data_IF_242611352000
#
_entry.id   IF_242611352000
#
_cell.length_a   1.000
_cell.length_b   1.000
_cell.length_c   1.000
_cell.angle_alpha   90.00
_cell.angle_beta   90.00
_cell.angle_gamma   90.00
#
_symmetry.space_group_name_H-M   'P 1'
#
loop_
_entity.id
_entity.type
_entity.pdbx_description
1 polymer ?
#
# COMPACT_ATOMS: atom_id res chain seq x y z
N UNK A 1 24.45 9.09 -27.88
CA UNK A 1 23.74 8.74 -26.95
C UNK A 1 22.44 8.71 -27.88
N UNK A 2 22.01 7.21 -28.15
CA UNK A 2 20.66 7.58 -28.64
C UNK A 2 19.51 7.11 -27.77
N UNK A 3 19.05 8.38 -27.06
CA UNK A 3 17.50 8.75 -26.88
C UNK A 3 16.61 7.89 -27.27
N UNK A 4 16.48 6.35 -26.61
CA UNK A 4 15.46 5.77 -26.95
C UNK A 4 13.92 6.56 -26.63
N UNK A 5 13.18 6.55 -27.52
CA UNK A 5 11.92 6.85 -26.67
C UNK A 5 11.25 5.85 -25.41
N UNK A 6 11.62 6.07 -24.41
CA UNK A 6 10.88 5.36 -23.14
C UNK A 6 9.61 5.46 -23.08
N UNK A 7 9.05 4.48 -23.92
CA UNK A 7 7.45 4.56 -23.72
C UNK A 7 7.37 3.52 -22.57
N UNK A 8 5.97 4.18 -21.74
CA UNK A 8 5.33 3.51 -20.79
C UNK A 8 4.05 2.30 -21.02
N UNK A 9 4.64 1.40 -20.90
CA UNK A 9 3.85 -0.21 -21.44
C UNK A 9 2.05 0.08 -20.14
N UNK A 10 2.25 1.02 -19.08
CA UNK A 10 1.42 1.44 -18.33
C UNK A 10 0.00 2.24 -19.13
N UNK A 11 0.66 2.84 -19.09
CA UNK A 11 0.22 3.87 -20.19
C UNK A 11 -0.81 3.54 -21.50
N UNK A 12 0.00 2.78 -22.11
CA UNK A 12 -0.80 1.96 -23.44
C UNK A 12 -1.92 1.16 -22.66
N UNK A 13 -1.34 0.43 -21.81
CA UNK A 13 -2.57 -0.97 -21.46
C UNK A 13 -3.84 0.34 -21.04
N UNK A 14 -3.54 1.43 -20.11
CA UNK A 14 -4.11 2.54 -20.17
C UNK A 14 -5.42 2.78 -21.14
N UNK A 15 -4.77 3.22 -22.47
CA UNK A 15 -5.41 3.82 -23.65
C UNK A 15 -6.21 2.35 -24.14
N UNK A 16 -5.48 1.85 -24.51
CA UNK A 16 -6.24 -0.27 -24.94
C UNK A 16 -7.33 -0.56 -23.95
N UNK A 17 -7.63 0.37 -22.76
CA UNK A 17 -8.40 -0.48 -21.90
C UNK A 17 -8.18 -1.81 -21.48
N UNK A 18 -7.07 -2.50 -21.18
CA UNK A 18 -6.53 -3.57 -20.85
C UNK A 18 -6.00 -3.37 -19.07
N UNK A 19 -5.87 -4.66 -18.84
CA UNK A 19 -6.76 -5.16 -17.44
C UNK A 19 -4.76 -4.34 -16.97
N UNK A 20 -4.42 -3.69 -16.43
CA UNK A 20 -2.79 -3.55 -15.88
C UNK A 20 -2.51 -4.65 -15.79
N UNK A 21 -2.92 -5.56 -14.83
CA UNK A 21 -1.81 -6.87 -13.94
C UNK A 21 -1.50 -7.65 -15.57
N UNK A 22 -2.23 -7.60 -16.73
CA UNK A 22 -1.58 -8.39 -17.98
C UNK A 22 -1.31 -7.74 -18.96
N UNK A 23 0.12 -6.70 -18.15
CA UNK A 23 1.25 -5.68 -18.95
C UNK A 23 2.40 -6.58 -19.47
N UNK A 24 2.34 -7.74 -18.91
CA UNK A 24 3.17 -8.88 -18.99
C UNK A 24 2.95 -9.74 -20.16
N UNK A 25 1.96 -9.89 -20.74
CA UNK A 25 1.23 -10.44 -21.83
C UNK A 25 1.84 -9.55 -23.13
N UNK A 26 2.11 -8.19 -22.83
CA UNK A 26 2.57 -7.83 -24.03
C UNK A 26 4.15 -7.62 -23.96
N UNK A 27 4.25 -7.91 -25.24
CA UNK A 27 6.17 -7.55 -25.41
C UNK A 27 6.25 -5.87 -25.79
N UNK A 28 7.48 -5.80 -25.58
CA UNK A 28 7.84 -4.62 -25.83
C UNK A 28 7.87 -3.37 -27.92
N UNK A 29 8.04 -4.87 -28.40
CA UNK A 29 7.99 -4.61 -29.66
C UNK A 29 6.43 -4.30 -29.75
N UNK A 30 5.26 -5.06 -29.91
CA UNK A 30 4.58 -4.55 -29.65
C UNK A 30 3.97 -3.27 -29.01
N UNK A 31 4.58 -2.82 -27.79
CA UNK A 31 4.24 -1.65 -27.76
C UNK A 31 5.00 -0.40 -28.59
N UNK A 32 6.09 -0.94 -28.65
CA UNK A 32 6.67 0.24 -29.81
C UNK A 32 6.14 0.76 -30.99
N UNK A 33 5.78 -0.30 -31.80
CA UNK A 33 4.85 -0.46 -32.98
C UNK A 33 3.78 0.65 -32.88
N UNK A 34 2.80 0.07 -31.54
CA UNK A 34 2.00 1.18 -31.33
C UNK A 34 1.98 2.51 -30.98
N UNK A 35 3.07 2.70 -30.66
CA UNK A 35 3.73 4.00 -29.75
C UNK A 35 4.33 4.86 -30.49
N UNK A 36 4.64 4.91 -32.05
CA UNK A 36 5.16 5.67 -33.26
C UNK A 36 4.06 7.00 -33.13
N UNK A 37 2.91 7.08 -32.14
CA UNK A 37 2.12 8.21 -31.94
C UNK A 37 2.16 8.25 -30.71
N UNK A 38 2.89 7.52 -30.08
CA UNK A 38 3.05 8.13 -28.41
C UNK A 38 3.12 9.57 -27.90
N UNK A 39 3.84 10.36 -28.81
CA UNK A 39 3.84 11.98 -28.65
C UNK A 39 3.25 12.17 -28.40
N UNK A 40 1.99 12.23 -28.43
CA UNK A 40 0.78 12.84 -28.16
C UNK A 40 0.19 12.43 -26.83
N UNK A 41 0.78 12.39 -25.67
CA UNK A 41 0.53 12.61 -24.49
C UNK A 41 1.15 13.95 -24.16
N UNK A 42 1.90 14.87 -24.62
CA UNK A 42 2.09 16.23 -24.58
C UNK A 42 0.90 16.49 -24.04
N UNK A 43 0.77 17.64 -22.76
CA UNK A 43 -0.76 18.11 -22.02
C UNK A 43 -0.01 19.73 -23.43
N UNK A 44 -0.19 19.44 -24.21
CA UNK A 44 -0.15 20.75 -25.44
C UNK A 44 -1.44 21.10 -25.45
N UNK A 45 -2.12 21.89 -23.90
CA UNK A 45 -3.66 22.97 -23.96
C UNK A 45 -4.69 21.97 -23.84
N UNK A 46 -4.63 21.65 -22.23
CA UNK A 46 -6.35 21.17 -22.26
C UNK A 46 -6.60 19.50 -22.59
N UNK A 47 -5.62 18.37 -22.47
CA UNK A 47 -5.90 17.29 -21.18
C UNK A 47 -6.75 17.68 -20.66
N UNK A 48 -8.10 16.90 -20.56
CA UNK A 48 -9.52 17.13 -19.72
C UNK A 48 -8.42 16.86 -17.94
N UNK A 49 -8.62 18.15 -17.12
CA UNK A 49 -8.38 17.42 -16.09
C UNK A 49 -9.15 15.81 -15.67
N UNK A 50 -10.01 16.18 -15.59
CA UNK A 50 -10.82 14.85 -15.46
C UNK A 50 -10.59 13.41 -15.84
N UNK A 51 -10.09 13.64 -17.12
CA UNK A 51 -8.97 11.99 -17.95
C UNK A 51 -8.25 12.11 -17.09
N UNK A 52 -6.96 12.85 -16.61
CA UNK A 52 -6.09 12.66 -16.33
C UNK A 52 -6.07 12.19 -14.46
N UNK A 53 -6.98 12.09 -14.02
CA UNK A 53 -7.44 12.07 -12.38
C UNK A 53 -7.72 11.36 -12.78
N UNK A 54 -8.79 10.73 -13.47
CA UNK A 54 -9.29 9.07 -13.91
C UNK A 54 -7.93 7.61 -14.10
N UNK A 55 -7.24 8.44 -15.43
CA UNK A 55 -5.74 7.46 -15.43
C UNK A 55 -5.15 6.92 -13.95
N UNK A 56 -4.79 8.27 -13.17
CA UNK A 56 -4.17 8.28 -12.06
C UNK A 56 -4.81 7.34 -11.31
N UNK A 57 -6.16 7.71 -11.12
CA UNK A 57 -7.26 6.53 -9.96
C UNK A 57 -6.89 5.22 -10.33
N UNK A 58 -7.20 4.50 -11.70
CA UNK A 58 -6.83 3.65 -12.49
C UNK A 58 -5.31 2.84 -12.03
N UNK A 59 -4.17 3.61 -11.67
CA UNK A 59 -3.24 3.36 -11.68
C UNK A 59 -2.89 3.06 -9.91
N UNK A 60 -3.93 3.96 -9.19
CA UNK A 60 -3.44 3.67 -7.81
C UNK A 60 -4.27 3.01 -7.59
N UNK A 61 -5.55 2.14 -8.11
CA UNK A 61 -6.45 1.11 -7.88
C UNK A 61 -5.79 -0.31 -8.29
N UNK A 62 -5.13 -0.25 -9.03
CA UNK A 62 -4.26 -1.48 -10.33
C UNK A 62 -3.19 -1.60 -8.65
N UNK A 63 -2.28 -1.00 -7.82
CA UNK A 63 -1.21 -0.80 -7.09
C UNK A 63 -1.85 -1.86 -6.06
N UNK A 64 -3.10 -2.17 -6.01
CA UNK A 64 -3.74 -3.86 -4.98
C UNK A 64 -2.64 -4.89 -5.19
N UNK A 65 -2.28 -5.03 -6.60
CA UNK A 65 -1.58 -5.89 -7.39
C UNK A 65 -0.02 -5.82 -7.27
N UNK A 66 1.15 -6.12 -6.35
CA UNK A 66 2.42 -5.59 -6.12
C UNK A 66 3.01 -5.90 -7.67
N UNK A 67 2.90 -6.17 -8.52
CA UNK A 67 3.27 -6.70 -9.91
C UNK A 67 3.70 -5.56 -10.33
N UNK A 68 2.02 -4.68 -10.74
CA UNK A 68 2.12 -3.43 -11.13
C UNK A 68 2.54 -2.41 -10.01
N UNK A 69 2.58 -2.60 -8.91
CA UNK A 69 3.27 -1.66 -8.16
C UNK A 69 5.05 -0.97 -8.57
N UNK A 70 5.36 -2.56 -8.86
CA UNK A 70 6.72 -2.55 -9.52
C UNK A 70 7.19 -2.13 -10.85
N UNK A 71 6.27 -2.12 -11.47
CA UNK A 71 5.82 -1.73 -12.84
C UNK A 71 6.33 0.02 -13.17
N UNK A 72 4.90 0.49 -12.31
CA UNK A 72 5.12 1.77 -11.83
C UNK A 72 6.15 2.79 -11.40
N UNK A 73 6.88 1.88 -10.76
CA UNK A 73 8.61 2.56 -9.84
C UNK A 73 8.88 2.11 -11.43
N UNK A 74 9.58 1.25 -11.87
CA UNK A 74 10.28 1.16 -12.89
C UNK A 74 9.59 2.32 -13.97
N UNK A 75 8.79 2.66 -14.33
CA UNK A 75 8.12 3.85 -15.23
C UNK A 75 7.81 5.09 -14.48
N UNK A 76 7.97 5.17 -13.20
CA UNK A 76 7.69 6.66 -12.66
C UNK A 76 8.60 7.43 -13.45
N UNK A 77 10.17 7.21 -13.48
CA UNK A 77 10.61 8.72 -14.53
C UNK A 77 10.13 8.88 -15.61
N UNK A 78 9.76 7.96 -16.95
CA UNK A 78 9.02 8.45 -17.64
C UNK A 78 7.74 9.08 -17.79
N UNK A 79 7.02 9.37 -16.79
CA UNK A 79 5.43 9.87 -16.72
C UNK A 79 5.87 11.22 -16.47
N UNK A 80 4.47 11.97 -17.25
CA UNK A 80 4.41 13.73 -17.18
C UNK A 80 4.43 13.85 -15.62
N UNK A 81 5.01 14.99 -15.42
CA UNK A 81 5.07 15.57 -13.98
C UNK A 81 3.37 15.81 -13.68
N UNK A 82 2.43 16.29 -14.80
CA UNK A 82 1.17 16.49 -14.28
C UNK A 82 0.28 14.78 -13.23
N UNK A 83 0.82 13.74 -14.21
CA UNK A 83 0.55 12.62 -13.93
C UNK A 83 1.01 12.15 -12.16
N UNK A 84 1.84 12.37 -12.26
CA UNK A 84 2.48 12.06 -10.82
C UNK A 84 2.18 12.86 -9.64
N UNK A 85 1.76 14.05 -10.12
CA UNK A 85 1.31 14.82 -9.07
C UNK A 85 -0.23 14.65 -9.02
N UNK A 86 -0.73 14.21 -10.07
CA UNK A 86 -2.61 13.37 -9.84
C UNK A 86 -2.43 12.47 -9.06
N UNK A 87 -1.20 11.07 -9.27
CA UNK A 87 -1.36 9.67 -8.76
C UNK A 87 -1.12 10.17 -7.14
N UNK A 88 -0.20 11.37 -7.01
CA UNK A 88 -0.11 10.96 -5.47
C UNK A 88 -1.15 11.99 -4.92
N UNK A 89 -1.86 12.65 -5.89
CA UNK A 89 -2.75 13.63 -4.27
C UNK A 89 -4.00 12.10 -4.48
N UNK A 90 -4.30 11.30 -5.46
CA UNK A 90 -5.46 10.55 -5.47
C UNK A 90 -4.41 9.89 -4.90
N UNK A 91 -3.24 8.94 -4.12
CA UNK A 91 -2.75 7.84 -3.20
C UNK A 91 -2.76 8.52 -2.06
N UNK A 92 -2.86 9.96 -1.61
CA UNK A 92 -3.02 9.90 0.47
C UNK A 92 -4.40 10.63 0.19
N UNK A 93 -5.18 10.58 -0.65
CA UNK A 93 -6.82 11.10 -0.70
C UNK A 93 -7.87 9.79 0.20
N UNK A 94 -8.43 10.35 1.06
CA UNK A 94 -9.29 9.13 1.66
C UNK A 94 -8.95 8.14 2.46
N UNK A 95 -10.08 7.36 2.73
CA UNK A 95 -10.26 5.62 2.60
C UNK A 95 -10.10 4.96 1.80
N UNK A 96 -9.50 3.92 1.38
CA UNK A 96 -9.26 2.82 0.38
C UNK A 96 -8.86 1.56 1.31
N UNK A 97 -9.39 0.43 0.25
CA UNK A 97 -9.11 -0.73 0.70
C UNK A 97 -7.97 -1.00 0.59
N UNK A 98 -7.46 -2.05 2.12
CA UNK A 98 -6.48 -2.68 2.81
C UNK A 98 -5.21 -2.91 1.89
N UNK A 99 -5.83 -3.49 0.77
CA UNK A 99 -4.68 -4.59 -0.47
C UNK A 99 -3.89 -3.07 -1.27
N UNK A 100 -5.13 -1.89 -1.66
CA UNK A 100 -4.51 -0.77 -2.56
C UNK A 100 -3.32 -0.01 -1.69
N UNK A 101 -4.17 0.65 -0.40
CA UNK A 101 -3.64 1.08 1.16
C UNK A 101 -1.87 0.18 1.02
N UNK A 102 -1.87 -1.28 0.69
CA UNK A 102 -0.38 -1.61 1.09
C UNK A 102 0.37 -1.78 -0.27
N UNK A 103 -0.16 -1.67 -1.30
CA UNK A 103 0.33 -1.80 -2.27
C UNK A 103 1.21 0.09 -2.47
N UNK A 104 0.33 0.81 -2.45
CA UNK A 104 0.91 2.10 -2.47
C UNK A 104 2.10 2.22 -1.29
N UNK A 105 1.86 1.73 -0.36
CA UNK A 105 3.03 1.78 0.87
C UNK A 105 4.16 1.14 0.16
N UNK A 106 4.34 0.21 -0.47
CA UNK A 106 5.12 -1.04 -0.81
C UNK A 106 6.15 0.05 -2.17
N UNK A 107 4.77 0.66 -3.07
CA UNK A 107 5.39 1.74 -4.10
C UNK A 107 6.25 2.73 -3.24
N UNK A 108 6.19 3.33 -2.10
CA UNK A 108 5.93 4.30 -1.88
C UNK A 108 7.83 4.10 -1.40
N UNK A 109 8.01 2.73 -0.62
CA UNK A 109 9.57 2.28 -0.58
C UNK A 109 10.29 2.06 -1.90
N UNK A 110 9.65 1.33 -2.35
CA UNK A 110 10.53 1.25 -4.08
C UNK A 110 10.85 2.36 -4.46
N UNK A 111 9.96 3.86 -4.26
CA UNK A 111 10.52 4.86 -4.86
C UNK A 111 11.20 5.97 -4.00
N UNK A 112 11.50 5.38 -2.79
CA UNK A 112 12.19 6.12 -1.43
C UNK A 112 11.22 7.05 -0.77
N UNK A 113 9.75 6.93 -0.60
CA UNK A 113 9.48 7.75 0.03
C UNK A 113 8.92 9.13 -0.69
N UNK A 114 9.01 9.07 -1.94
CA UNK A 114 8.09 10.30 -3.07
C UNK A 114 6.28 10.47 -3.01
N UNK A 115 6.32 9.54 -2.81
CA UNK A 115 4.18 8.93 -2.70
C UNK A 115 3.79 9.56 -1.72
N UNK A 116 4.09 8.99 -0.28
CA UNK A 116 3.46 9.00 0.81
C UNK A 116 3.45 10.77 1.45
N UNK A 117 2.88 11.75 1.62
CA UNK A 117 3.44 12.82 2.62
C UNK A 117 3.41 12.57 3.78
N UNK A 118 2.84 11.74 4.24
CA UNK A 118 3.13 10.88 5.97
C UNK A 118 3.19 9.73 5.60
N UNK A 119 4.28 8.96 6.79
CA UNK A 119 5.34 8.15 6.90
C UNK A 119 3.80 7.91 8.24
N UNK A 120 3.06 6.99 7.79
CA UNK A 120 2.05 6.36 9.06
C UNK A 120 2.39 5.65 9.87
N UNK A 121 3.22 6.18 10.97
CA UNK A 121 3.73 5.54 11.72
C UNK A 121 2.20 5.38 13.14
N UNK A 122 1.38 4.86 12.64
CA UNK A 122 0.42 4.61 13.34
C UNK A 122 -0.64 3.20 13.55
N UNK A 123 0.49 2.76 14.90
CA UNK A 123 -0.30 1.70 15.13
C UNK A 123 -1.44 1.58 15.77
N UNK A 124 -2.50 1.04 14.91
CA UNK A 124 -4.43 1.34 14.59
C UNK A 124 -4.54 -0.26 16.23
N UNK A 125 -5.03 0.12 17.08
CA UNK A 125 -6.33 -0.68 17.28
C UNK A 125 -7.16 -1.02 17.16
N UNK A 126 -7.70 -1.99 16.75
CA UNK A 126 -9.28 -2.08 16.38
C UNK A 126 -10.11 -2.99 17.89
N UNK A 127 -11.21 -1.33 18.09
CA UNK A 127 -12.18 -1.92 19.38
C UNK A 127 -13.73 -2.13 18.15
N UNK A 128 -14.16 -3.32 18.12
CA UNK A 128 -15.32 -3.42 18.02
C UNK A 128 -16.50 -2.76 19.48
N UNK A 129 -17.14 -1.90 19.40
CA UNK A 129 -18.00 -1.51 20.09
C UNK A 129 -19.29 -1.34 19.80
N UNK A 130 -20.33 -2.25 20.99
CA UNK A 130 -21.56 -2.20 19.67
C UNK A 130 -22.29 -0.61 20.82
N UNK A 131 -22.79 -0.56 19.95
CA UNK A 131 -23.72 0.61 19.84
C UNK A 131 -25.00 0.65 19.60
N UNK A 132 -25.97 1.31 19.97
CA UNK A 132 -27.41 1.05 19.96
C UNK A 132 -28.02 -0.55 19.22
N UNK A 133 -27.13 -1.33 19.66
CA UNK A 133 -27.39 -3.30 19.81
C UNK A 133 -27.07 -3.30 18.03
N UNK A 134 -25.77 -2.58 17.53
CA UNK A 134 -24.92 -2.74 16.46
C UNK A 134 -23.55 -3.02 16.43
N UNK A 135 -23.13 -3.85 16.25
CA UNK A 135 -20.87 -4.02 16.45
C UNK A 135 -20.40 -2.89 15.56
N UNK A 136 -20.58 -1.77 15.86
CA UNK A 136 -19.61 -0.87 15.00
C UNK A 136 -17.68 -1.16 15.31
N UNK A 137 -17.21 -0.89 14.06
CA UNK A 137 -15.95 -1.12 14.52
C UNK A 137 -15.20 0.09 14.16
N UNK A 138 -14.61 0.73 15.44
CA UNK A 138 -14.10 2.20 15.65
C UNK A 138 -12.17 1.47 15.30
N UNK A 139 -11.54 2.02 14.41
CA UNK A 139 -9.96 2.31 13.93
C UNK A 139 -9.66 3.49 14.99
N UNK A 140 -8.85 3.04 16.36
CA UNK A 140 -8.06 4.39 16.78
C UNK A 140 -6.55 4.17 16.92
N UNK A 141 -6.54 5.38 16.10
CA UNK A 141 -4.52 6.01 16.55
C UNK A 141 -4.27 5.45 17.60
N UNK A 142 -3.58 4.31 18.27
CA UNK A 142 -2.62 4.67 19.40
C UNK A 142 -1.02 5.08 19.23
N UNK A 143 -0.61 5.72 20.35
CA UNK A 143 0.89 6.47 20.79
C UNK A 143 1.99 5.43 20.60
N UNK A 144 2.65 4.98 19.68
CA UNK A 144 3.49 4.00 20.16
C UNK A 144 4.62 3.28 21.17
N UNK A 145 4.85 5.23 21.62
CA UNK A 145 5.14 4.85 23.36
C UNK A 145 4.24 4.64 24.35
N UNK A 146 3.13 4.45 24.52
CA UNK A 146 1.81 4.15 25.20
C UNK A 146 1.86 2.50 24.63
N UNK A 147 1.62 2.43 23.66
CA UNK A 147 1.63 0.64 23.29
C UNK A 147 3.16 -0.20 23.48
N UNK A 148 3.90 0.47 23.33
CA UNK A 148 5.38 -0.08 23.71
C UNK A 148 5.54 -0.02 25.76
N UNK A 149 5.05 0.98 25.91
CA UNK A 149 4.75 0.46 27.83
C UNK A 149 4.28 0.07 27.78
N UNK A 150 2.48 -0.33 27.58
CA UNK A 150 1.36 -1.01 27.63
C UNK A 150 1.99 -2.46 27.58
N UNK A 151 2.55 -3.04 26.57
CA UNK A 151 3.48 -4.27 26.08
C UNK A 151 4.24 -4.31 27.01
N UNK A 152 5.28 -3.56 27.34
CA UNK A 152 6.10 -3.91 28.57
C UNK A 152 5.75 -4.21 29.87
N UNK A 153 4.78 -3.09 30.26
CA UNK A 153 4.21 -3.75 31.60
C UNK A 153 2.67 -4.61 32.06
N UNK A 154 2.58 -5.22 30.77
CA UNK A 154 1.10 -6.08 30.64
C UNK A 154 1.34 -7.25 31.98
N UNK A 155 0.22 -7.91 31.84
CA UNK A 155 0.43 -8.88 33.27
C UNK A 155 0.59 -9.82 32.70
N UNK A 156 1.00 -10.20 31.49
CA UNK A 156 1.56 -11.42 30.70
C UNK A 156 2.50 -11.13 29.76
N UNK A 157 3.65 -10.63 30.14
CA UNK A 157 4.75 -10.35 29.44
C UNK A 157 5.78 -11.88 29.58
N UNK A 158 6.22 -11.97 28.12
CA UNK A 158 7.10 -12.67 27.82
C UNK A 158 8.61 -12.32 28.56
N UNK A 159 9.42 -13.32 29.04
CA UNK A 159 10.43 -13.33 30.47
C UNK A 159 11.53 -12.83 29.11
N UNK A 160 12.53 -11.64 29.85
CA UNK A 160 13.02 -11.19 28.87
C UNK A 160 14.36 -11.86 27.88
N UNK A 161 14.35 -12.91 28.38
CA UNK A 161 15.72 -14.24 27.80
C UNK A 161 14.43 -14.80 26.55
N UNK A 162 13.29 -14.38 26.47
CA UNK A 162 12.35 -15.03 25.19
C UNK A 162 13.01 -15.53 24.04
N UNK A 163 13.81 -13.98 23.28
CA UNK A 163 13.75 -14.64 22.16
C UNK A 163 15.30 -15.42 22.27
N UNK A 164 16.28 -15.58 23.06
CA UNK A 164 17.32 -17.08 22.92
C UNK A 164 16.57 -18.12 23.79
N UNK A 165 15.10 -18.73 23.74
CA UNK A 165 14.77 -19.61 24.30
C UNK A 165 14.81 -20.76 23.25
N UNK A 166 14.70 -21.59 22.99
CA UNK A 166 14.47 -22.99 22.12
C UNK A 166 13.04 -23.26 21.58
N UNK A 167 12.27 -23.46 21.04
CA UNK A 167 11.41 -23.62 20.24
C UNK A 167 10.40 -24.11 21.28
N UNK A 168 10.84 -24.94 21.60
CA UNK A 168 10.16 -26.27 22.79
C UNK A 168 10.17 -25.43 23.87
N UNK A 169 10.73 -24.59 24.60
CA UNK A 169 10.95 -23.82 25.66
C UNK A 169 9.71 -22.53 25.42
N UNK A 170 9.89 -21.62 24.60
CA UNK A 170 8.98 -20.67 23.74
C UNK A 170 7.37 -20.61 23.27
N UNK A 171 6.95 -22.72 23.62
CA UNK A 171 6.03 -23.20 23.25
C UNK A 171 5.38 -23.54 24.59
N UNK A 172 6.12 -23.92 25.54
CA UNK A 172 5.76 -24.34 27.19
C UNK A 172 5.09 -23.17 27.55
N UNK A 173 5.83 -21.55 27.35
CA UNK A 173 5.66 -20.23 27.98
C UNK A 173 4.56 -19.60 27.32
N UNK A 174 4.28 -20.06 25.81
CA UNK A 174 2.69 -19.00 25.31
C UNK A 174 1.97 -20.26 25.80
N UNK A 175 1.75 -21.25 26.05
CA UNK A 175 0.59 -21.99 26.13
C UNK A 175 0.58 -21.91 27.80
N UNK A 176 1.36 -21.59 29.06
CA UNK A 176 1.47 -21.51 30.13
C UNK A 176 0.46 -19.82 30.00
N UNK A 177 1.11 -18.78 29.48
CA UNK A 177 0.46 -16.99 29.48
C UNK A 177 -0.87 -17.44 28.76
N UNK A 178 -1.15 -18.38 27.80
CA UNK A 178 -2.60 -18.66 27.47
C UNK A 178 -3.31 -19.55 28.57
N UNK A 179 -3.30 -20.28 29.15
CA UNK A 179 -4.03 -20.63 30.34
C UNK A 179 -4.51 -19.73 31.42
N UNK A 180 -3.24 -18.60 31.90
CA UNK A 180 -3.00 -17.76 33.23
C UNK A 180 -4.44 -16.56 32.44
N UNK A 181 -4.18 -16.28 31.45
CA UNK A 181 -5.50 -15.60 30.80
C UNK A 181 -6.59 -15.89 30.52
N UNK A 182 -6.81 -17.64 30.27
CA UNK A 182 -8.20 -17.92 30.34
C UNK A 182 -8.77 -17.96 31.62
N UNK A 183 -7.86 -18.07 32.65
CA UNK A 183 -8.53 -18.29 33.64
C UNK A 183 -9.00 -16.58 34.43
N UNK A 184 -7.85 -15.80 34.19
CA UNK A 184 -8.49 -14.47 34.63
C UNK A 184 -9.86 -13.72 33.90
N UNK A 185 -9.97 -14.25 33.00
CA UNK A 185 -11.33 -14.33 31.94
C UNK A 185 -12.06 -14.86 32.56
N UNK A 186 -11.92 -16.25 33.23
CA UNK A 186 -13.52 -16.54 34.50
C UNK A 186 -13.73 -16.01 35.48
N UNK A 187 -12.20 -15.30 35.85
CA UNK A 187 -12.97 -14.31 37.19
C UNK A 187 -13.14 -12.77 37.36
N UNK A 188 -13.23 -12.49 36.18
CA UNK A 188 -13.60 -11.11 35.47
C UNK A 188 -15.48 -11.24 35.03
#
# INVERSE_FOLDING_TARGET
MVQHATVSILLWCLRRNIPLARWREHTEAEIKEASSGFLGYAPTGGANDKQLREMARRLVNACSQYSVAERIAAEWPLWPALLRMAFTDIANSGWRSGNVSKGITHLDTLLGGKIRSHTVDVTTERRIQEVDGRLIRTIHGIDPARAGAERAFAPFVRPANYAKLSAAEKRRINQRLAKERREEKRRK
#
